data_IF_298990321963
#
_entry.id   IF_298990321963
#
_cell.length_a   1.000
_cell.length_b   1.000
_cell.length_c   1.000
_cell.angle_alpha   90.00
_cell.angle_beta   90.00
_cell.angle_gamma   90.00
#
_symmetry.space_group_name_H-M   'P 1'
#
loop_
_entity.id
_entity.type
_entity.pdbx_description
1 polymer ?
#
# COMPACT_ATOMS: atom_id res chain seq x y z
N UNK A 1 7.03 10.55 -6.78
CA UNK A 1 7.21 8.94 -7.38
C UNK A 1 6.38 8.27 -6.55
N UNK A 2 6.70 7.80 -5.84
CA UNK A 2 6.32 6.66 -4.51
C UNK A 2 5.04 7.03 -4.60
N UNK A 3 4.01 7.65 -4.17
CA UNK A 3 2.51 8.07 -4.39
C UNK A 3 1.78 7.07 -5.51
N UNK A 4 2.60 7.48 -6.56
CA UNK A 4 1.31 7.19 -7.97
C UNK A 4 2.12 5.70 -8.00
N UNK A 5 3.28 5.31 -7.63
CA UNK A 5 3.41 3.53 -7.94
C UNK A 5 2.75 3.28 -7.33
N UNK A 6 2.14 3.74 -5.88
CA UNK A 6 1.72 2.40 -4.63
C UNK A 6 0.09 2.31 -5.24
N UNK A 7 -0.34 3.79 -6.15
CA UNK A 7 -1.33 4.06 -6.42
C UNK A 7 -2.12 3.45 -7.97
N UNK A 8 -1.22 2.86 -8.66
CA UNK A 8 -0.64 1.85 -9.62
C UNK A 8 -0.93 1.05 -8.84
N UNK A 9 -0.11 0.07 -7.72
CA UNK A 9 -0.40 -0.72 -7.21
C UNK A 9 -1.75 -1.27 -6.56
N UNK A 10 -2.35 -0.23 -6.03
CA UNK A 10 -3.64 -0.28 -5.31
C UNK A 10 -4.59 -0.96 -6.30
N UNK A 11 -4.49 -0.29 -7.53
CA UNK A 11 -5.53 -0.33 -8.73
C UNK A 11 -5.35 -1.77 -9.51
N UNK A 12 -3.99 -2.14 -9.44
CA UNK A 12 -3.76 -3.73 -9.70
C UNK A 12 -4.61 -4.57 -8.72
N UNK A 13 -4.56 -4.47 -7.51
CA UNK A 13 -4.35 -5.52 -6.61
C UNK A 13 -6.47 -5.44 -6.21
N UNK A 14 -6.87 -4.49 -6.44
CA UNK A 14 -8.21 -4.54 -6.34
C UNK A 14 -8.84 -5.14 -7.37
N UNK A 15 -8.06 -5.69 -8.76
CA UNK A 15 -8.30 -6.58 -9.89
C UNK A 15 -7.76 -7.94 -9.48
N UNK A 16 -6.74 -8.10 -9.31
CA UNK A 16 -6.63 -9.31 -8.95
C UNK A 16 -6.71 -9.85 -7.87
N UNK A 17 -6.92 -9.57 -6.55
CA UNK A 17 -7.38 -10.01 -4.96
C UNK A 17 -9.01 -10.01 -4.67
N UNK A 18 -9.30 -11.52 -4.73
CA UNK A 18 -10.93 -11.11 -3.88
C UNK A 18 -11.13 -10.27 -3.22
N UNK A 19 -12.22 -9.22 -3.37
CA UNK A 19 -13.12 -8.52 -2.65
C UNK A 19 -12.69 -7.95 -1.00
N UNK A 20 -12.72 -8.89 -0.55
CA UNK A 20 -12.88 -9.21 1.21
C UNK A 20 -11.03 -9.24 1.42
N UNK A 21 -10.31 -9.81 0.98
CA UNK A 21 -8.67 -9.83 0.78
C UNK A 21 -8.57 -8.46 0.79
N UNK A 22 -8.59 -7.74 -0.88
CA UNK A 22 -8.32 -6.42 -0.89
C UNK A 22 -8.90 -5.29 0.15
N UNK A 23 -9.76 -5.04 0.62
CA UNK A 23 -10.58 -4.52 1.81
C UNK A 23 -9.73 -4.66 2.92
N UNK A 24 -9.75 -5.95 3.45
CA UNK A 24 -9.28 -5.94 4.91
C UNK A 24 -7.75 -5.72 4.87
N UNK A 25 -6.76 -6.25 3.77
CA UNK A 25 -5.49 -6.21 3.95
C UNK A 25 -4.70 -5.24 3.25
N UNK A 26 -5.58 -4.59 1.84
CA UNK A 26 -4.75 -3.83 1.66
C UNK A 26 -4.99 -2.35 1.11
N UNK A 27 -6.56 -2.03 1.61
CA UNK A 27 -7.24 -0.42 1.09
C UNK A 27 -6.69 0.10 2.14
N UNK A 28 -6.33 -0.41 3.59
CA UNK A 28 -5.84 0.33 4.30
C UNK A 28 -4.83 0.69 4.72
N UNK A 29 -3.83 0.27 3.69
CA UNK A 29 -2.49 0.71 3.75
C UNK A 29 -2.17 1.85 3.25
N UNK A 30 -0.94 2.55 4.08
CA UNK A 30 -0.77 3.96 3.36
C UNK A 30 0.74 4.26 3.37
N UNK A 31 1.34 4.73 2.44
CA UNK A 31 3.00 5.45 2.11
C UNK A 31 3.39 5.98 3.65
N UNK A 32 4.35 5.88 3.89
CA UNK A 32 5.00 6.47 5.28
C UNK A 32 5.58 7.79 4.73
N UNK A 33 4.74 9.15 5.40
CA UNK A 33 5.55 10.27 4.84
C UNK A 33 6.91 10.37 5.07
N UNK A 34 7.43 9.59 6.15
CA UNK A 34 9.26 9.80 6.55
C UNK A 34 9.60 8.88 5.83
N UNK A 35 9.04 8.16 4.95
CA UNK A 35 9.80 7.19 4.36
C UNK A 35 10.72 7.72 3.58
N UNK A 36 12.52 7.46 3.34
CA UNK A 36 13.58 8.68 3.02
C UNK A 36 13.52 8.49 1.41
N UNK A 37 13.14 9.31 0.58
CA UNK A 37 13.56 9.51 -1.10
C UNK A 37 14.83 8.88 -1.18
N UNK A 38 16.25 8.86 -0.24
CA UNK A 38 16.90 7.76 -0.80
C UNK A 38 17.19 6.72 -1.10
N UNK A 39 16.26 6.02 0.26
CA UNK A 39 16.07 4.48 0.02
C UNK A 39 14.80 4.57 -1.19
N UNK A 40 15.28 3.45 -2.34
CA UNK A 40 14.67 2.76 -3.33
C UNK A 40 13.41 1.74 -2.59
N UNK A 41 12.96 1.59 -1.17
CA UNK A 41 12.44 1.02 -0.71
C UNK A 41 11.00 2.08 -0.55
N UNK A 42 9.91 0.97 -0.67
CA UNK A 42 8.37 1.62 -0.67
C UNK A 42 7.93 1.23 1.14
N UNK A 43 8.03 2.16 2.21
CA UNK A 43 7.44 1.75 3.77
C UNK A 43 5.96 2.06 3.34
N UNK A 44 4.82 1.26 3.87
CA UNK A 44 3.53 1.27 4.17
C UNK A 44 3.12 1.28 5.56
N UNK A 45 2.27 2.12 5.74
CA UNK A 45 1.47 1.72 7.54
C UNK A 45 0.34 1.38 7.38
N UNK A 46 0.49 0.22 8.29
CA UNK A 46 -1.09 -0.65 8.64
C UNK A 46 -1.47 0.15 9.71
N UNK A 47 -3.11 0.05 9.37
CA UNK A 47 -3.77 0.61 10.53
C UNK A 47 -3.72 -0.17 12.00
N UNK A 48 -3.05 -1.50 11.87
CA UNK A 48 -2.94 -2.45 12.80
C UNK A 48 -1.63 -3.53 12.98
N UNK A 49 -1.51 -3.97 13.64
CA UNK A 49 -0.33 -4.93 13.31
C UNK A 49 -0.59 -6.11 13.32
N UNK A 50 -1.99 -6.25 12.47
CA UNK A 50 -2.25 -7.91 12.53
C UNK A 50 -2.33 -7.57 10.91
N UNK A 51 -2.25 -6.50 10.38
CA UNK A 51 -2.44 -6.57 8.52
C UNK A 51 -0.70 -6.07 8.32
#
# INVERSE_FOLDING_TARGET
MMQQFWAVCLSRFEQELPAQQFHTWIKGLRIDPCADAATESLALVAPNRFV
#
